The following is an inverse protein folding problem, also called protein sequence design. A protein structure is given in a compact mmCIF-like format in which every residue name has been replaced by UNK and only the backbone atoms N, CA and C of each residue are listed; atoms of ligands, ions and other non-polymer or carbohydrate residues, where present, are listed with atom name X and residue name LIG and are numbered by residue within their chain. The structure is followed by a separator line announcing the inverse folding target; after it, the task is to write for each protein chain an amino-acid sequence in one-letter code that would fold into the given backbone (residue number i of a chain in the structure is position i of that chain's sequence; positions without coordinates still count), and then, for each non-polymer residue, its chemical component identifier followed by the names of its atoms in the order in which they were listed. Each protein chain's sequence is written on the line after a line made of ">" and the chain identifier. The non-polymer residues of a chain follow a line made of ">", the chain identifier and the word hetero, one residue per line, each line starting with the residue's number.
data_IF_290930807481
#
_entry.id   IF_290930807481
#
_cell.length_a   1.000
_cell.length_b   1.000
_cell.length_c   1.000
_cell.angle_alpha   90.00
_cell.angle_beta   90.00
_cell.angle_gamma   90.00
#
_symmetry.space_group_name_H-M   'P 1'
#
loop_
_entity.id
_entity.type
_entity.pdbx_description
1 polymer ?
#
# COMPACT_ATOMS: atom_id res chain seq x y z
N UNK A 1 10.18 12.08 12.11
CA UNK A 1 9.15 11.56 13.03
C UNK A 1 8.99 11.09 14.33
N UNK A 2 10.17 10.74 14.74
CA UNK A 2 10.34 10.64 16.59
C UNK A 2 10.45 12.14 17.06
N UNK A 3 11.14 13.35 16.34
CA UNK A 3 11.56 14.29 17.33
C UNK A 3 9.96 15.12 16.74
N UNK A 4 9.18 14.93 15.82
CA UNK A 4 7.91 15.31 15.81
C UNK A 4 6.92 14.46 16.39
N UNK A 5 6.81 13.35 17.02
CA UNK A 5 6.26 12.44 17.66
C UNK A 5 6.36 11.80 18.96
N UNK A 6 7.81 12.00 19.40
CA UNK A 6 7.42 11.68 21.06
C UNK A 6 8.54 10.16 20.67
N UNK A 7 9.65 9.94 21.66
CA UNK A 7 10.53 8.87 21.44
C UNK A 7 9.33 7.29 21.66
N UNK A 8 9.52 5.99 21.78
CA UNK A 8 9.10 4.85 22.36
C UNK A 8 7.80 5.01 21.86
N UNK A 9 6.67 5.36 21.30
CA UNK A 9 5.48 5.80 20.49
C UNK A 9 4.96 3.69 20.09
N UNK A 10 5.80 3.39 19.49
CA UNK A 10 5.39 2.08 18.61
C UNK A 10 5.00 2.50 17.24
N UNK A 11 5.53 3.92 16.89
CA UNK A 11 5.11 4.45 15.89
C UNK A 11 5.84 3.82 14.18
N UNK A 12 6.00 2.85 14.34
CA UNK A 12 7.20 1.97 13.48
C UNK A 12 7.07 0.60 14.06
N UNK A 13 6.30 -0.30 13.16
CA UNK A 13 6.38 -1.63 13.08
C UNK A 13 7.40 -2.61 12.79
N UNK A 14 8.30 -2.81 13.54
CA UNK A 14 9.09 -3.56 12.96
C UNK A 14 9.20 -4.76 14.25
N UNK A 15 9.11 -6.17 13.24
CA UNK A 15 9.06 -7.38 13.84
C UNK A 15 9.44 -8.12 13.39
N UNK A 16 10.17 -9.06 13.98
CA UNK A 16 10.85 -10.23 12.77
C UNK A 16 10.65 -11.00 12.17
N UNK A 17 11.38 -11.33 10.83
CA UNK A 17 10.76 -11.24 9.25
C UNK A 17 9.76 -12.33 9.37
N UNK A 18 9.65 -13.15 10.17
CA UNK A 18 8.47 -14.44 9.76
C UNK A 18 7.01 -14.09 10.79
N UNK A 19 6.94 -12.49 11.48
CA UNK A 19 6.03 -11.88 11.54
C UNK A 19 5.57 -10.80 10.19
N UNK A 20 6.20 -10.97 8.99
CA UNK A 20 6.26 -9.77 8.19
C UNK A 20 5.41 -10.72 7.20
N UNK A 21 5.23 -12.04 7.61
CA UNK A 21 4.22 -13.02 6.20
C UNK A 21 2.94 -12.12 5.90
N UNK A 22 2.25 -11.78 6.95
CA UNK A 22 1.15 -11.65 6.77
C UNK A 22 0.89 -9.99 5.44
N UNK A 23 2.35 -9.40 6.09
CA UNK A 23 2.11 -7.89 5.49
C UNK A 23 3.00 -8.27 3.95
N UNK A 24 3.77 -8.89 3.76
CA UNK A 24 3.95 -9.25 2.54
C UNK A 24 3.15 -9.77 1.53
N UNK A 25 2.34 -11.32 2.11
CA UNK A 25 1.24 -11.45 1.76
C UNK A 25 0.46 -10.64 1.12
N UNK A 26 -0.39 -9.95 2.12
CA UNK A 26 -1.27 -8.83 1.73
C UNK A 26 -0.51 -7.84 0.58
N UNK A 27 0.76 -7.34 0.78
CA UNK A 27 1.49 -6.68 -0.63
C UNK A 27 1.47 -7.00 -2.38
N UNK A 28 1.37 -8.66 -1.72
CA UNK A 28 1.34 -9.17 -3.20
C UNK A 28 0.56 -9.32 -3.71
N UNK A 29 -0.97 -9.60 -2.85
CA UNK A 29 -2.40 -9.58 -3.02
C UNK A 29 -2.73 -8.01 -3.69
N UNK A 30 -2.53 -6.97 -2.89
CA UNK A 30 -2.61 -5.56 -3.19
C UNK A 30 -2.10 -5.57 -4.28
N UNK A 31 -1.29 -6.02 -4.81
CA UNK A 31 -0.08 -5.55 -6.22
C UNK A 31 -0.65 -6.25 -7.19
N UNK A 32 -0.90 -7.82 -6.81
CA UNK A 32 -1.57 -8.50 -7.95
C UNK A 32 -3.14 -7.30 -8.32
N UNK A 33 -3.90 -7.22 -7.43
CA UNK A 33 -5.30 -7.14 -7.81
C UNK A 33 -5.35 -5.62 -7.97
N UNK A 34 -4.58 -4.91 -7.57
CA UNK A 34 -5.52 -3.38 -7.77
C UNK A 34 -3.78 -3.10 -8.25
N UNK A 35 -2.53 -3.24 -7.83
CA UNK A 35 -1.33 -2.12 -8.39
C UNK A 35 -0.89 -2.62 -10.03
N UNK A 36 -1.39 -3.78 -10.18
CA UNK A 36 -0.73 -4.28 -11.85
C UNK A 36 -2.09 -3.85 -12.80
N UNK A 37 -3.13 -3.40 -12.62
CA UNK A 37 -4.01 -2.41 -13.00
C UNK A 37 -3.51 -0.93 -13.72
N UNK A 38 -2.46 -0.44 -13.25
CA UNK A 38 -2.45 0.77 -13.13
C UNK A 38 -0.78 1.08 -13.86
N UNK A 39 -0.08 0.08 -13.49
CA UNK A 39 1.75 -0.02 -13.76
C UNK A 39 1.66 -0.02 -15.71
N UNK A 40 0.63 -0.88 -16.06
CA UNK A 40 0.97 -0.62 -17.78
C UNK A 40 0.15 0.27 -18.06
N UNK A 41 -1.40 0.59 -18.14
CA UNK A 41 -1.14 2.06 -18.64
C UNK A 41 -0.55 3.36 -18.75
N UNK A 42 0.12 3.25 -17.60
CA UNK A 42 1.16 4.85 -17.11
C UNK A 42 2.16 4.49 -18.08
N UNK A 43 2.52 3.63 -18.24
CA UNK A 43 3.49 2.97 -19.23
C UNK A 43 3.56 3.07 -20.72
N UNK A 44 2.07 2.72 -21.25
CA UNK A 44 1.42 3.21 -22.14
C UNK A 44 1.21 4.80 -22.07
N UNK A 45 0.60 5.32 -21.64
CA UNK A 45 0.91 7.01 -21.29
C UNK A 45 2.31 7.38 -21.55
N UNK A 46 3.70 6.56 -20.72
CA UNK A 46 4.62 7.65 -21.71
C UNK A 46 4.72 7.31 -23.03
N UNK A 47 5.02 5.62 -23.58
CA UNK A 47 5.11 5.91 -24.87
C UNK A 47 4.31 6.51 -25.62
N UNK A 48 3.15 6.25 -25.90
CA UNK A 48 2.11 7.70 -26.55
C UNK A 48 1.39 8.40 -26.30
N UNK A 49 0.88 8.57 -24.85
CA UNK A 49 0.55 9.82 -24.15
C UNK A 49 1.20 10.95 -24.13
N UNK A 50 2.42 11.02 -24.28
CA UNK A 50 3.10 12.08 -24.02
C UNK A 50 3.72 12.27 -22.55
N UNK A 51 3.42 11.53 -21.42
CA UNK A 51 3.82 11.31 -20.20
C UNK A 51 5.01 11.41 -20.09
N UNK A 52 5.47 12.52 -19.22
CA UNK A 52 7.38 12.84 -18.81
C UNK A 52 7.59 12.53 -17.55
N UNK A 53 7.93 11.73 -17.08
CA UNK A 53 7.99 11.05 -15.86
C UNK A 53 9.03 12.23 -14.80
N UNK A 54 10.01 13.40 -15.64
CA UNK A 54 10.69 13.82 -15.32
C UNK A 54 10.22 15.03 -15.07
N UNK A 55 9.03 15.62 -15.70
CA UNK A 55 8.09 16.91 -15.48
C UNK A 55 7.02 16.90 -14.50
N UNK A 56 7.77 17.40 -13.43
CA UNK A 56 6.72 17.57 -11.92
C UNK A 56 5.17 18.37 -12.47
N UNK A 57 4.73 18.91 -13.64
CA UNK A 57 4.10 19.32 -13.76
C UNK A 57 3.12 18.05 -14.55
N UNK A 58 3.73 16.92 -15.46
CA UNK A 58 2.80 15.86 -15.85
C UNK A 58 3.21 14.76 -14.29
N UNK A 59 3.50 14.99 -13.48
CA UNK A 59 3.50 14.25 -12.18
C UNK A 59 2.11 15.13 -11.86
N UNK A 60 2.15 16.06 -11.26
CA UNK A 60 1.13 17.10 -10.54
C UNK A 60 -0.55 16.70 -11.30
N UNK A 61 -0.57 16.42 -12.98
CA UNK A 61 -1.72 16.53 -13.88
C UNK A 61 -2.20 15.01 -13.47
N UNK A 62 -1.32 14.14 -13.56
CA UNK A 62 -1.05 11.94 -12.97
C UNK A 62 -2.20 12.01 -12.02
N UNK A 63 -1.50 12.64 -10.81
CA UNK A 63 -1.68 12.51 -9.80
C UNK A 63 -3.27 13.38 -9.33
N UNK A 64 -3.46 13.95 -10.13
CA UNK A 64 -4.68 15.05 -9.87
C UNK A 64 -5.90 14.51 -10.92
N UNK A 65 -5.78 13.75 -12.13
CA UNK A 65 -6.74 12.97 -12.28
C UNK A 65 -6.78 11.46 -11.93
N UNK A 66 -5.82 10.75 -11.38
CA UNK A 66 -5.81 9.08 -10.91
C UNK A 66 -6.19 9.02 -9.62
N UNK A 67 -4.95 9.52 -8.72
CA UNK A 67 -4.51 9.38 -7.64
C UNK A 67 -6.26 9.30 -7.03
N UNK A 68 -7.31 10.28 -7.08
CA UNK A 68 -8.57 9.87 -6.39
C UNK A 68 -9.41 8.48 -6.62
N UNK A 69 -8.79 8.21 -7.70
CA UNK A 69 -9.33 6.77 -8.34
C UNK A 69 -8.70 5.68 -7.55
N UNK A 70 -7.19 5.84 -7.63
CA UNK A 70 -6.34 4.94 -7.06
C UNK A 70 -6.85 5.02 -5.79
N UNK A 71 -7.01 6.03 -4.76
CA UNK A 71 -7.34 5.99 -3.36
C UNK A 71 -8.34 5.22 -3.18
N UNK A 72 -10.08 5.60 -4.56
CA UNK A 72 -11.51 4.75 -4.49
C UNK A 72 -10.98 3.47 -4.51
N UNK A 73 -10.52 2.81 -5.49
CA UNK A 73 -9.72 1.38 -5.46
C UNK A 73 -9.34 0.69 -4.49
N UNK A 74 -8.50 1.78 -3.34
CA UNK A 74 -7.40 1.14 -2.47
C UNK A 74 -8.55 0.98 -1.23
N UNK A 75 -9.47 2.03 -1.23
CA UNK A 75 -10.47 1.46 -0.34
C UNK A 75 -11.94 0.63 -0.32
N UNK A 76 -11.89 0.40 -1.88
CA UNK A 76 -12.84 -0.64 -2.35
C UNK A 76 -12.18 -2.28 -1.58
N UNK A 77 -10.81 -2.21 -2.31
CA UNK A 77 -10.07 -3.37 -1.63
C UNK A 77 -10.38 -3.70 -0.23
N UNK A 78 -9.32 -2.44 0.46
CA UNK A 78 -9.28 -2.76 1.66
C UNK A 78 -10.73 -3.49 2.36
N UNK A 79 -12.09 -2.63 2.16
CA UNK A 79 -12.87 -3.21 2.46
C UNK A 79 -13.73 -4.70 2.07
N UNK A 80 -13.39 -5.03 0.95
CA UNK A 80 -13.47 -6.55 0.44
C UNK A 80 -12.66 -7.35 0.72
N UNK A 81 -11.24 -7.06 1.05
CA UNK A 81 -10.32 -7.74 2.01
C UNK A 81 -10.51 -7.94 3.28
N UNK A 82 -11.21 -7.10 4.24
CA UNK A 82 -11.27 -7.01 5.36
C UNK A 82 -12.56 -8.02 5.49
N UNK A 83 -13.29 -8.17 4.69
CA UNK A 83 -15.04 -8.90 4.61
C UNK A 83 -14.50 -10.22 4.13
N UNK A 84 -13.41 -10.44 3.26
CA UNK A 84 -13.03 -12.29 2.58
C UNK A 84 -12.91 -13.29 3.64
N UNK A 85 -13.23 -14.43 3.32
CA UNK A 85 -13.59 -15.14 4.38
C UNK A 85 -11.99 -16.05 4.07
N UNK A 86 -11.10 -16.34 4.75
CA UNK A 86 -9.98 -16.82 5.26
C UNK A 86 -10.30 -18.16 5.75
N UNK A 87 -9.47 -19.66 5.26
CA UNK A 87 -10.07 -20.79 5.19
C UNK A 87 -8.80 -20.81 6.02
N UNK A 88 -8.78 -21.05 7.42
CA UNK A 88 -8.01 -21.91 8.63
C UNK A 88 -8.01 -23.17 8.22
N UNK A 89 -6.28 -23.93 8.85
CA UNK A 89 -6.24 -24.76 8.09
C UNK A 89 -6.55 -25.92 8.91
N UNK A 90 -7.24 -25.79 9.95
CA UNK A 90 -7.90 -26.62 11.07
C UNK A 90 -9.54 -27.01 10.33
N UNK A 91 -9.90 -26.41 9.15
CA UNK A 91 -11.76 -26.85 8.60
C UNK A 91 -12.46 -25.97 9.95
N UNK A 92 -12.24 -25.56 10.75
CA UNK A 92 -13.42 -24.43 11.46
C UNK A 92 -13.47 -23.22 10.90
N UNK A 93 -14.24 -22.58 10.79
CA UNK A 93 -14.85 -21.41 10.43
C UNK A 93 -14.41 -20.46 9.97
N UNK A 94 -14.89 -20.09 8.63
CA UNK A 94 -14.12 -19.24 7.76
C UNK A 94 -14.80 -17.80 8.02
N UNK A 95 -13.46 -17.23 8.82
CA UNK A 95 -13.35 -15.60 9.68
C UNK A 95 -12.75 -14.93 8.48
N UNK A 96 -13.43 -13.56 8.60
CA UNK A 96 -12.96 -12.20 7.91
C UNK A 96 -12.06 -11.74 8.79
N UNK A 97 -11.11 -10.95 8.57
CA UNK A 97 -10.03 -10.33 8.58
C UNK A 97 -10.72 -9.19 9.80
N UNK A 98 -12.13 -8.63 9.63
CA UNK A 98 -12.68 -7.84 10.46
C UNK A 98 -13.11 -9.08 11.72
N UNK A 99 -13.87 -10.34 11.43
CA UNK A 99 -14.24 -10.74 12.34
C UNK A 99 -13.06 -11.91 13.45
N UNK A 100 -12.15 -11.48 12.61
CA UNK A 100 -10.92 -11.99 13.82
C UNK A 100 -10.48 -10.93 14.49
N UNK A 101 -10.33 -9.61 14.22
CA UNK A 101 -9.97 -8.22 14.57
C UNK A 101 -11.23 -8.34 15.80
N UNK A 102 -12.31 -8.33 15.68
CA UNK A 102 -13.50 -8.53 16.91
C UNK A 102 -13.45 -9.24 17.62
N UNK A 103 -13.03 -10.53 17.46
CA UNK A 103 -12.92 -11.62 18.30
C UNK A 103 -11.65 -11.37 19.16
N UNK A 104 -10.75 -10.94 18.40
CA UNK A 104 -9.71 -10.57 19.48
C UNK A 104 -9.67 -9.41 20.20
N UNK A 105 -10.99 -8.36 20.35
CA UNK A 105 -11.27 -7.17 20.96
C UNK A 105 -11.72 -8.03 22.09
N UNK A 106 -12.77 -8.75 21.32
CA UNK A 106 -13.43 -9.39 22.55
C UNK A 106 -12.99 -10.27 23.88
N UNK A 107 -11.80 -11.25 23.19
CA UNK A 107 -11.33 -11.91 24.39
C UNK A 107 -10.46 -10.63 25.01
N UNK A 108 -10.23 -10.15 24.69
CA UNK A 108 -8.96 -8.91 25.17
C UNK A 108 -9.82 -7.74 26.14
N UNK A 109 -10.89 -8.17 26.62
CA UNK A 109 -11.47 -7.29 27.94
C UNK A 109 -11.16 -7.60 29.21
N UNK A 110 -10.17 -8.76 29.41
CA UNK A 110 -9.40 -8.93 30.22
C UNK A 110 -7.64 -8.76 29.76
N UNK A 111 -6.83 -7.93 30.14
CA UNK A 111 -5.31 -7.52 30.13
C UNK A 111 -5.04 -8.73 29.45
N UNK A 112 -4.30 -9.27 28.55
CA UNK A 112 -3.83 -10.50 27.83
C UNK A 112 -2.78 -10.35 28.51
N UNK A 113 -2.17 -11.46 29.20
CA UNK A 113 -0.70 -12.06 29.61
C UNK A 113 0.04 -11.75 28.42
N UNK A 114 0.93 -10.85 28.09
CA UNK A 114 1.83 -10.58 27.06
C UNK A 114 2.37 -12.01 26.61
N UNK A 115 1.90 -13.47 27.67
CA UNK A 115 2.95 -14.43 27.22
C UNK A 115 1.90 -15.15 26.36
N UNK A 116 0.46 -15.01 26.36
CA UNK A 116 -0.77 -15.52 25.10
C UNK A 116 -0.72 -14.61 23.73
N UNK A 117 -0.43 -14.15 23.82
CA UNK A 117 -0.39 -13.49 21.89
C UNK A 117 0.86 -14.46 21.28
N UNK A 118 0.90 -15.19 21.69
CA UNK A 118 2.27 -16.03 21.32
C UNK A 118 2.21 -16.67 19.68
N UNK A 119 1.05 -16.72 19.17
CA UNK A 119 0.34 -17.14 17.89
C UNK A 119 -0.12 -16.67 16.74
N UNK A 120 -0.84 -15.78 16.70
CA UNK A 120 -1.36 -14.49 16.00
C UNK A 120 -0.83 -13.93 15.07
N UNK A 121 -0.89 -14.53 13.98
CA UNK A 121 -0.20 -13.57 12.50
C UNK A 121 1.60 -14.73 12.47
N UNK A 122 1.58 -15.83 12.84
CA UNK A 122 2.57 -16.62 12.51
C UNK A 122 2.29 -17.66 11.49
N UNK A 123 2.31 -17.56 10.11
CA UNK A 123 1.98 -18.78 9.00
C UNK A 123 3.28 -19.91 9.73
N UNK A 124 2.84 -20.91 10.52
CA UNK A 124 3.21 -22.42 11.32
C UNK A 124 3.55 -22.99 9.42
N UNK A 125 2.79 -22.99 8.37
CA UNK A 125 2.70 -23.84 7.53
C UNK A 125 4.22 -23.23 6.18
N UNK A 126 4.52 -21.91 6.22
CA UNK A 126 5.23 -21.15 5.84
C UNK A 126 6.90 -21.21 6.50
N UNK A 127 6.33 -21.19 7.78
CA UNK A 127 7.92 -20.99 8.85
C UNK A 127 8.32 -22.81 8.83
N UNK A 128 7.44 -23.44 8.61
CA UNK A 128 7.84 -25.23 8.50
C UNK A 128 8.31 -24.95 6.96
N UNK A 129 8.19 -24.68 6.07
CA UNK A 129 8.59 -24.69 4.83
C UNK A 129 10.39 -24.33 4.53
N UNK A 130 10.60 -25.63 4.37
CA UNK A 130 12.37 -25.51 3.93
C UNK A 130 13.12 -24.36 3.19
N UNK A 131 12.49 -24.18 2.23
CA UNK A 131 12.57 -23.23 1.27
C UNK A 131 13.13 -21.92 1.75
N UNK A 132 11.89 -21.45 2.29
CA UNK A 132 11.52 -19.99 3.29
C UNK A 132 12.78 -20.47 4.56
N UNK A 133 12.96 -21.45 5.60
CA UNK A 133 13.86 -21.23 6.29
C UNK A 133 15.36 -21.07 5.56
N UNK A 134 15.68 -22.05 4.21
CA UNK A 134 17.02 -21.44 3.94
C UNK A 134 17.48 -20.32 3.28
N UNK A 135 16.65 -19.60 2.78
CA UNK A 135 16.26 -18.36 2.20
C UNK A 135 16.57 -17.50 3.58
N UNK A 136 16.05 -17.60 4.83
CA UNK A 136 16.09 -16.49 5.44
C UNK A 136 17.50 -16.95 6.81
N UNK A 137 17.93 -18.07 6.72
CA UNK A 137 18.97 -18.27 7.26
C UNK A 137 20.29 -17.53 6.01
N UNK A 138 20.30 -17.62 4.76
CA UNK A 138 21.31 -17.43 4.12
C UNK A 138 21.37 -15.62 4.31
N UNK A 139 19.76 -15.28 4.35
CA UNK A 139 19.79 -13.65 3.80
C UNK A 139 20.25 -12.65 5.18
N UNK A 140 19.66 -13.01 6.78
CA UNK A 140 19.23 -12.38 7.62
C UNK A 140 20.44 -12.44 8.68
N UNK A 141 21.50 -12.37 9.39
CA UNK A 141 22.40 -11.98 10.48
C UNK A 141 21.72 -13.13 11.16
N UNK A 142 22.84 -14.00 11.74
CA UNK A 142 22.26 -14.24 13.39
C UNK A 142 21.76 -13.51 14.46
N UNK A 143 20.91 -14.09 14.89
CA UNK A 143 20.55 -13.22 16.22
C UNK A 143 20.67 -13.54 17.69
N UNK A 144 21.82 -12.52 18.02
CA UNK A 144 22.92 -12.92 19.58
C UNK A 144 21.88 -12.88 20.60
N UNK A 145 20.45 -12.28 20.56
CA UNK A 145 19.45 -12.57 21.61
C UNK A 145 18.66 -13.57 21.78
N UNK A 146 18.83 -14.44 22.33
CA UNK A 146 18.50 -15.77 22.42
C UNK A 146 16.56 -15.55 22.42
N UNK A 147 16.06 -16.67 22.00
CA UNK A 147 14.75 -16.66 22.33
C UNK A 147 13.60 -15.80 22.40
N UNK A 148 13.63 -14.71 22.86
CA UNK A 148 12.33 -13.40 22.90
C UNK A 148 12.11 -12.77 21.37
N UNK A 149 10.95 -13.42 20.93
CA UNK A 149 10.82 -12.94 19.63
C UNK A 149 10.17 -11.17 19.67
N UNK A 150 10.15 -10.68 20.77
CA UNK A 150 9.84 -9.53 21.19
C UNK A 150 10.94 -8.23 21.23
N UNK A 151 12.39 -8.79 21.68
CA UNK A 151 13.45 -8.23 21.46
C UNK A 151 14.02 -8.19 20.24
N UNK A 152 13.66 -6.96 19.41
CA UNK A 152 13.25 -6.66 18.19
C UNK A 152 14.97 -5.98 18.00
N UNK A 153 15.47 -6.28 16.81
CA UNK A 153 16.67 -5.24 16.80
C UNK A 153 15.89 -3.81 16.06
N UNK A 154 15.92 -2.65 16.90
CA UNK A 154 15.89 -1.55 15.93
C UNK A 154 16.80 -1.61 14.86
N UNK A 155 16.45 -0.95 13.74
CA UNK A 155 17.41 -0.97 12.34
C UNK A 155 18.15 0.97 13.04
N UNK A 156 19.34 1.01 12.81
CA UNK A 156 20.16 2.25 12.81
C UNK A 156 19.78 3.01 12.11
N UNK A 157 19.17 2.69 10.85
CA UNK A 157 18.64 3.25 9.39
C UNK A 157 17.35 2.71 9.35
N UNK A 158 16.60 3.61 9.18
CA UNK A 158 15.14 3.23 8.48
C UNK A 158 14.94 3.76 6.64
N UNK A 159 14.49 3.09 6.19
CA UNK A 159 14.23 3.68 4.31
C UNK A 159 13.21 4.39 4.83
N UNK A 160 13.47 5.39 4.44
CA UNK A 160 12.21 6.94 4.27
C UNK A 160 12.26 7.16 2.86
N UNK A 161 11.15 7.01 2.78
CA UNK A 161 11.19 7.34 0.97
C UNK A 161 10.28 8.77 0.80
N UNK A 162 10.64 9.68 0.88
CA UNK A 162 10.25 10.93 0.92
C UNK A 162 9.65 11.98 -0.54
N UNK A 163 8.45 10.86 -0.67
CA UNK A 163 7.68 11.55 -1.85
C UNK A 163 6.67 13.05 -1.69
N UNK A 164 7.73 14.11 -2.60
CA UNK A 164 7.08 15.18 -2.38
C UNK A 164 5.63 15.79 -3.24
N UNK A 165 4.92 15.93 -2.92
CA UNK A 165 3.64 16.49 -3.64
C UNK A 165 3.99 17.63 -4.50
N UNK A 166 3.78 17.35 -6.26
CA UNK A 166 4.04 17.87 -6.89
C UNK A 166 3.08 19.48 -6.79
N UNK A 167 3.78 20.78 -7.25
CA UNK A 167 2.87 21.85 -6.84
C UNK A 167 1.93 22.30 -8.47
N UNK A 168 1.21 22.80 -8.06
CA UNK A 168 -0.19 23.06 -9.02
C UNK A 168 0.54 23.74 -10.07
N UNK A 169 0.48 23.53 -11.12
CA UNK A 169 1.05 24.47 -12.12
C UNK A 169 0.20 25.18 -13.12
N UNK A 170 -0.89 24.96 -12.70
CA UNK A 170 -2.43 26.06 -13.00
C UNK A 170 -2.76 27.31 -12.32
N UNK A 171 -3.08 28.06 -12.90
CA UNK A 171 -3.81 29.23 -11.87
C UNK A 171 -5.27 28.76 -11.45
N UNK A 172 -5.80 29.19 -10.30
CA UNK A 172 -7.32 28.70 -10.10
C UNK A 172 -7.96 28.76 -10.88
N UNK A 173 -8.28 30.02 -11.87
CA UNK A 173 -8.95 29.88 -13.01
C UNK A 173 -9.12 28.67 -14.01
N UNK A 174 -7.70 28.82 -14.63
CA UNK A 174 -7.23 27.75 -15.15
C UNK A 174 -7.68 26.07 -14.95
N UNK A 175 -7.73 25.77 -13.62
CA UNK A 175 -7.62 24.36 -12.98
C UNK A 175 -9.56 24.82 -13.44
N UNK A 176 -10.34 25.63 -12.89
CA UNK A 176 -11.59 25.79 -13.04
C UNK A 176 -11.80 25.06 -14.29
N UNK A 177 -11.00 25.77 -15.30
CA UNK A 177 -11.73 25.36 -16.66
C UNK A 177 -11.24 23.76 -16.97
N UNK A 178 -9.74 23.53 -16.55
CA UNK A 178 -9.52 21.73 -16.97
C UNK A 178 -10.75 21.07 -16.14
N UNK A 179 -11.24 21.55 -14.52
CA UNK A 179 -12.44 20.58 -14.17
C UNK A 179 -13.57 20.77 -14.74
N UNK A 180 -14.31 21.40 -15.18
CA UNK A 180 -15.36 21.97 -16.65
C UNK A 180 -15.29 20.90 -17.81
N UNK A 181 -13.94 20.96 -18.36
CA UNK A 181 -13.64 19.94 -19.22
C UNK A 181 -13.42 18.06 -18.74
N UNK A 182 -12.72 18.08 -17.80
CA UNK A 182 -12.73 16.66 -17.19
C UNK A 182 -14.19 16.00 -16.83
N UNK A 183 -15.01 16.57 -16.55
CA UNK A 183 -15.77 15.95 -15.88
C UNK A 183 -17.34 15.09 -16.15
N UNK A 184 -16.72 15.42 -18.21
CA UNK A 184 -17.78 14.96 -18.82
C UNK A 184 -16.66 13.53 -19.59
N UNK A 185 -15.82 13.26 -19.43
CA UNK A 185 -15.17 12.64 -20.42
C UNK A 185 -15.29 10.56 -18.89
N UNK A 186 -15.54 10.06 -19.43
CA UNK A 186 -15.52 8.84 -18.72
C UNK A 186 -14.00 8.66 -18.49
N UNK A 187 -13.73 7.46 -17.29
CA UNK A 187 -12.90 6.75 -16.68
C UNK A 187 -12.53 5.47 -16.02
N UNK A 188 -13.80 4.73 -16.99
CA UNK A 188 -14.06 3.42 -16.73
C UNK A 188 -12.92 2.40 -16.63
N UNK A 189 -12.71 2.88 -18.55
CA UNK A 189 -11.80 1.60 -19.15
C UNK A 189 -10.49 2.29 -19.46
N UNK A 190 -9.44 1.14 -19.97
CA UNK A 190 -8.00 2.11 -19.92
C UNK A 190 -7.90 3.14 -21.48
N UNK A 191 -8.50 2.72 -22.18
CA UNK A 191 -9.06 3.61 -23.56
C UNK A 191 -9.46 5.26 -23.02
N UNK A 192 -10.57 5.26 -22.19
CA UNK A 192 -11.54 6.30 -21.59
C UNK A 192 -9.98 7.11 -20.78
N UNK A 193 -9.30 6.43 -19.93
CA UNK A 193 -8.10 6.99 -19.09
C UNK A 193 -7.15 7.62 -19.39
N UNK A 194 -6.59 7.62 -21.20
CA UNK A 194 -5.86 7.69 -21.93
C UNK A 194 -6.50 8.69 -22.40
N UNK A 195 -7.63 8.79 -23.48
CA UNK A 195 -8.30 10.10 -23.86
C UNK A 195 -8.52 11.07 -22.49
N UNK A 196 -8.68 10.49 -21.10
CA UNK A 196 -8.94 11.88 -20.26
C UNK A 196 -7.20 12.47 -20.14
N UNK A 197 -6.33 11.56 -20.12
CA UNK A 197 -5.23 11.93 -20.01
C UNK A 197 -4.46 13.41 -20.41
N UNK A 198 -4.85 12.59 -22.74
CA UNK A 198 -4.31 13.21 -23.69
C UNK A 198 -5.32 14.53 -23.92
N UNK A 199 -6.44 14.66 -23.69
CA UNK A 199 -7.40 15.72 -23.51
C UNK A 199 -7.18 16.79 -22.52
N UNK A 200 -6.78 16.25 -21.14
CA UNK A 200 -6.19 17.03 -20.01
C UNK A 200 -4.97 17.98 -20.50
N UNK A 201 -3.87 17.00 -20.73
CA UNK A 201 -2.54 17.70 -21.10
C UNK A 201 -3.00 18.83 -22.52
N UNK A 202 -3.58 18.54 -23.55
CA UNK A 202 -3.86 19.39 -24.43
C UNK A 202 -4.95 20.63 -23.60
N UNK A 203 -5.43 20.82 -22.97
CA UNK A 203 -6.26 21.69 -22.34
C UNK A 203 -4.86 22.80 -21.04
N UNK A 204 -4.02 21.89 -20.29
CA UNK A 204 -2.97 22.38 -19.58
C UNK A 204 -1.81 22.60 -20.82
N UNK A 205 -1.58 22.29 -21.97
CA UNK A 205 -0.33 23.14 -22.94
C UNK A 205 -1.23 24.49 -23.49
N UNK A 206 -2.52 24.71 -23.27
CA UNK A 206 -3.23 26.10 -24.19
C UNK A 206 -2.64 27.38 -22.48
N UNK A 207 -2.45 26.79 -21.57
CA UNK A 207 -2.31 27.93 -20.08
C UNK A 207 -0.64 28.35 -20.12
N UNK A 208 0.40 27.09 -20.66
CA UNK A 208 1.77 27.20 -20.57
C UNK A 208 2.37 27.90 -21.33
N UNK A 209 1.92 28.93 -22.13
CA UNK A 209 2.55 30.09 -22.50
C UNK A 209 3.57 31.07 -22.71
#
# INVERSE_FOLDING_TARGET
>A
MEEQRGQDRGSYIWVRSMHNICIEQLWVDWTSMVGSKWKSPFQDLEVTGGLNPDNTAHIWLLHHLFLPLINHKAIQWANAWNMHKMALPDGQWSHSPADLWWFSILQTSSRPNVDEIDEYGIDWEAYEDQHIQAHHTEGNQPDHLGHNPFVAHRPDHFNIVEVEEPNCPLSPQHLTILHQYIVNIPDSTMTERKILWMESMQVCAQFVS
#
